data_IF_382051676889
#
_entry.id   IF_382051676889
#
_cell.length_a   1.000
_cell.length_b   1.000
_cell.length_c   1.000
_cell.angle_alpha   90.00
_cell.angle_beta   90.00
_cell.angle_gamma   90.00
#
_symmetry.space_group_name_H-M   'P 1'
#
loop_
_entity.id
_entity.type
_entity.pdbx_description
1 polymer ?
#
# COMPACT_ATOMS: atom_id res chain seq x y z
N UNK A 1 9.53 23.05 -5.34
CA UNK A 1 9.30 21.52 -4.52
C UNK A 1 7.85 21.50 -4.43
N UNK A 2 7.09 20.54 -4.94
CA UNK A 2 5.49 20.28 -5.17
C UNK A 2 5.61 19.80 -3.12
N UNK A 3 6.60 19.34 -2.68
CA UNK A 3 6.19 19.12 -1.32
C UNK A 3 5.74 20.69 -0.14
N UNK A 4 6.71 21.41 -0.38
CA UNK A 4 6.45 22.78 0.22
C UNK A 4 5.21 23.66 -0.31
N UNK A 5 4.96 22.99 -1.81
CA UNK A 5 3.54 23.79 -2.23
C UNK A 5 2.93 23.72 -1.86
N UNK A 6 2.46 22.28 -1.58
CA UNK A 6 1.74 21.40 -0.71
C UNK A 6 1.28 21.61 0.75
N UNK A 7 2.13 21.66 1.49
CA UNK A 7 2.42 22.01 2.80
C UNK A 7 2.06 23.88 3.13
N UNK A 8 2.07 24.45 2.28
CA UNK A 8 1.47 25.83 1.90
C UNK A 8 0.18 26.18 1.72
N UNK A 9 -1.02 25.14 1.57
CA UNK A 9 -2.04 25.48 1.59
C UNK A 9 -2.98 25.25 2.66
N UNK A 10 -4.08 26.06 2.38
CA UNK A 10 -5.11 26.65 3.19
C UNK A 10 -5.31 25.69 4.82
N UNK A 11 -5.71 23.95 4.12
CA UNK A 11 -5.70 22.42 4.73
C UNK A 11 -4.48 21.38 4.05
N UNK A 12 -3.72 21.24 5.10
CA UNK A 12 -2.97 20.30 5.04
C UNK A 12 -3.42 19.45 6.27
N UNK A 13 -3.54 17.82 5.85
CA UNK A 13 -3.49 16.61 6.60
C UNK A 13 -2.68 15.78 6.54
N UNK A 14 -1.84 15.24 7.69
CA UNK A 14 -1.63 14.01 7.74
C UNK A 14 -1.47 13.16 8.57
N UNK A 15 -1.76 11.77 8.21
CA UNK A 15 -1.56 10.57 9.23
C UNK A 15 -0.25 9.96 9.24
N UNK A 16 0.04 9.79 10.41
CA UNK A 16 1.25 9.48 10.93
C UNK A 16 1.42 8.79 12.54
N UNK A 17 1.81 7.46 11.71
CA UNK A 17 1.93 6.43 13.06
C UNK A 17 2.94 6.13 14.00
N UNK A 18 4.16 6.74 13.64
CA UNK A 18 5.29 6.58 14.65
C UNK A 18 5.54 8.17 15.33
N UNK A 19 5.57 9.05 15.17
CA UNK A 19 5.74 10.16 15.78
C UNK A 19 6.24 11.34 15.00
N UNK A 20 6.64 12.41 15.67
CA UNK A 20 6.45 13.69 15.08
C UNK A 20 7.28 13.59 13.77
N UNK A 21 7.72 14.42 12.82
CA UNK A 21 8.79 14.34 11.70
C UNK A 21 8.18 15.87 11.37
N UNK A 22 9.37 16.83 10.49
CA UNK A 22 9.32 17.78 9.72
C UNK A 22 7.82 17.70 8.81
N UNK A 23 7.22 16.55 8.61
CA UNK A 23 6.19 16.93 7.42
C UNK A 23 5.05 16.52 8.50
N UNK A 24 4.91 15.76 9.29
CA UNK A 24 3.74 16.22 10.76
C UNK A 24 3.92 17.25 11.16
N UNK A 25 4.96 18.38 11.71
CA UNK A 25 5.11 19.37 12.08
C UNK A 25 4.81 20.75 11.20
N UNK A 26 4.78 20.36 9.73
CA UNK A 26 4.18 21.51 9.08
C UNK A 26 2.86 21.09 8.52
N UNK A 27 2.05 20.20 8.69
CA UNK A 27 0.63 20.22 8.97
C UNK A 27 -0.29 20.80 9.63
N UNK A 28 -1.36 21.45 9.14
CA UNK A 28 -2.12 21.89 10.54
C UNK A 28 -2.91 20.68 11.18
N UNK A 29 -3.80 19.57 10.45
CA UNK A 29 -4.66 18.59 11.23
C UNK A 29 -3.87 16.99 10.84
N UNK A 30 -3.31 16.81 12.15
CA UNK A 30 -2.86 15.92 12.77
C UNK A 30 -3.55 14.71 12.64
N UNK A 31 -3.68 13.33 12.04
CA UNK A 31 -4.37 12.29 12.54
C UNK A 31 -3.78 11.08 12.93
N UNK A 32 -3.29 10.40 14.39
CA UNK A 32 -2.68 9.44 14.81
C UNK A 32 -3.08 8.46 14.17
N UNK A 33 -1.87 7.64 13.61
CA UNK A 33 -2.49 6.12 13.04
C UNK A 33 -2.24 5.03 14.12
N UNK A 34 -2.72 3.61 13.41
CA UNK A 34 -2.15 2.60 14.30
C UNK A 34 -0.73 2.07 13.71
N UNK A 35 0.26 1.66 14.21
CA UNK A 35 1.48 0.54 13.78
C UNK A 35 1.19 -0.63 13.64
N UNK A 36 1.74 -1.28 13.07
CA UNK A 36 1.51 -2.46 12.75
C UNK A 36 0.87 -3.90 13.55
N UNK A 37 1.43 -3.72 14.80
CA UNK A 37 1.11 -4.47 16.30
C UNK A 37 -0.28 -4.17 16.23
N UNK A 38 -0.57 -3.48 16.41
CA UNK A 38 -2.00 -2.48 16.50
C UNK A 38 -3.16 -2.60 15.72
N UNK A 39 -2.46 -2.94 14.13
CA UNK A 39 -3.61 -2.84 13.35
C UNK A 39 -4.63 -4.47 12.90
N UNK A 40 -6.17 -4.29 12.86
CA UNK A 40 -6.35 -5.41 11.60
C UNK A 40 -6.41 -5.29 10.66
N UNK A 41 -6.85 -6.39 10.14
CA UNK A 41 -6.85 -6.26 8.43
C UNK A 41 -6.61 -7.58 7.67
N UNK A 42 -5.72 -7.76 6.60
CA UNK A 42 -5.01 -8.81 5.41
C UNK A 42 -3.64 -8.06 4.92
N UNK A 43 -2.70 -8.94 4.91
CA UNK A 43 -2.00 -8.77 4.50
C UNK A 43 -0.87 -9.53 3.28
N UNK A 44 -1.06 -9.17 2.65
CA UNK A 44 -0.19 -10.02 1.07
C UNK A 44 1.27 -9.64 1.38
N UNK A 45 2.28 -10.76 1.08
CA UNK A 45 3.38 -10.91 0.87
C UNK A 45 3.77 -10.85 -0.42
N UNK A 46 5.21 -10.86 -0.78
CA UNK A 46 5.80 -11.39 -2.40
C UNK A 46 5.64 -12.27 -2.90
N UNK A 47 5.25 -13.14 -2.11
CA UNK A 47 5.07 -14.48 -2.62
C UNK A 47 3.58 -14.94 -2.61
N UNK A 48 2.48 -14.02 -2.76
CA UNK A 48 0.92 -14.18 -3.30
C UNK A 48 0.47 -14.25 -2.13
N UNK A 49 1.05 -14.65 -0.76
CA UNK A 49 0.26 -15.58 0.60
C UNK A 49 -0.48 -14.32 0.33
N UNK A 50 -1.61 -14.24 1.22
CA UNK A 50 -2.43 -13.21 1.58
C UNK A 50 -3.11 -14.06 3.60
N UNK A 51 -2.42 -13.15 4.17
CA UNK A 51 -2.74 -13.74 5.65
C UNK A 51 -3.43 -12.74 6.50
N UNK A 52 -4.26 -12.87 7.55
CA UNK A 52 -4.47 -12.05 8.70
C UNK A 52 -4.03 -11.23 9.42
N UNK A 53 -4.14 -10.38 9.38
CA UNK A 53 -3.43 -9.29 10.43
C UNK A 53 -4.11 -9.49 11.93
N UNK A 54 -3.90 -9.73 13.06
CA UNK A 54 -4.49 -9.41 14.16
C UNK A 54 -3.67 -8.38 14.67
N UNK A 55 -4.91 -7.78 16.05
CA UNK A 55 -3.70 -6.43 16.24
C UNK A 55 -3.54 -7.56 17.80
N UNK A 56 -2.00 -7.35 18.72
CA UNK A 56 -1.45 -7.99 19.58
C UNK A 56 -1.28 -6.65 20.89
N UNK A 57 -1.33 -5.59 20.46
CA UNK A 57 -0.59 -4.25 20.89
C UNK A 57 -1.93 -3.56 21.15
N UNK A 58 -2.79 -2.67 22.52
CA UNK A 58 -3.78 -1.97 22.44
C UNK A 58 -3.50 -1.37 21.58
N UNK A 59 -4.46 -0.11 21.01
CA UNK A 59 -4.02 1.21 20.83
C UNK A 59 -3.52 2.45 21.36
N UNK A 60 -2.87 3.17 21.05
CA UNK A 60 -2.12 3.97 21.96
C UNK A 60 -2.75 5.40 21.82
N UNK A 61 -3.50 5.94 22.85
CA UNK A 61 -3.98 7.49 22.87
C UNK A 61 -4.89 7.16 22.06
N UNK A 62 -5.06 7.94 21.11
CA UNK A 62 -6.63 8.27 19.98
C UNK A 62 -6.37 7.93 18.92
N UNK A 63 -4.99 7.19 18.58
CA UNK A 63 -5.04 6.29 17.13
C UNK A 63 -6.23 5.82 16.34
N UNK A 64 -5.92 5.39 15.56
CA UNK A 64 -6.77 5.06 14.66
C UNK A 64 -6.57 4.13 13.48
N UNK A 65 -7.69 3.19 12.72
CA UNK A 65 -6.77 2.37 11.37
C UNK A 65 -6.98 3.07 10.45
N UNK A 66 -6.07 3.52 9.54
CA UNK A 66 -6.09 4.02 8.59
C UNK A 66 -7.31 4.20 7.61
N UNK A 67 -7.73 3.48 7.34
CA UNK A 67 -9.13 3.17 6.64
C UNK A 67 -10.09 3.54 7.63
N UNK A 68 -9.76 3.92 8.63
CA UNK A 68 -11.33 4.55 9.24
C UNK A 68 -11.11 6.15 9.31
N UNK A 69 -9.47 6.56 9.50
CA UNK A 69 -9.27 7.84 9.07
C UNK A 69 -9.82 8.51 7.99
N UNK A 70 -9.74 7.42 7.15
CA UNK A 70 -9.87 7.82 5.45
C UNK A 70 -11.33 7.98 5.03
N UNK A 71 -12.49 6.90 5.64
CA UNK A 71 -13.79 6.97 5.78
C UNK A 71 -14.36 8.02 6.51
N UNK A 72 -13.78 8.85 7.77
CA UNK A 72 -14.41 9.68 8.51
C UNK A 72 -13.54 10.86 7.83
N UNK A 73 -12.49 11.16 7.15
CA UNK A 73 -12.47 12.40 6.07
C UNK A 73 -13.46 12.30 4.53
N UNK A 74 -14.02 11.26 4.39
CA UNK A 74 -14.68 11.05 2.98
C UNK A 74 -15.77 11.15 3.36
N UNK A 75 -16.53 10.89 4.82
CA UNK A 75 -17.82 11.12 5.14
C UNK A 75 -18.20 12.65 5.02
N UNK A 76 -17.41 13.43 5.80
CA UNK A 76 -17.30 14.90 5.61
C UNK A 76 -16.76 15.43 4.57
N UNK A 77 -16.16 15.22 3.74
CA UNK A 77 -16.64 15.33 1.90
C UNK A 77 -17.85 15.10 1.32
N UNK A 78 -18.69 14.19 1.71
CA UNK A 78 -19.89 13.97 1.12
C UNK A 78 -20.25 12.62 0.30
N UNK A 79 -18.88 11.88 1.04
CA UNK A 79 -18.87 10.92 0.11
C UNK A 79 -19.31 9.28 1.45
N UNK A 80 -20.01 9.21 2.22
CA UNK A 80 -20.23 8.44 3.39
C UNK A 80 -20.74 7.41 2.69
N UNK A 81 -21.42 6.86 1.61
CA UNK A 81 -22.23 5.76 1.09
C UNK A 81 -20.72 5.06 0.40
N UNK A 82 -19.73 5.78 -0.49
CA UNK A 82 -18.75 4.83 -0.89
C UNK A 82 -17.77 4.12 0.33
N UNK A 83 -17.94 4.96 1.68
CA UNK A 83 -17.00 4.55 2.41
C UNK A 83 -17.78 4.09 3.62
N UNK A 84 -18.59 3.35 3.57
CA UNK A 84 -19.56 2.70 4.62
C UNK A 84 -19.70 1.57 5.28
N UNK A 85 -18.15 1.04 5.03
CA UNK A 85 -17.52 -0.24 5.90
C UNK A 85 -17.89 0.26 7.35
N UNK A 86 -18.22 -1.13 7.83
CA UNK A 86 -18.46 -1.39 9.12
C UNK A 86 -16.74 -1.49 9.84
N UNK A 87 -15.71 -2.25 9.37
CA UNK A 87 -14.55 -2.83 9.93
C UNK A 87 -13.62 -3.28 8.38
N UNK A 88 -12.80 -4.13 8.84
CA UNK A 88 -11.93 -4.37 7.90
C UNK A 88 -12.35 -5.82 7.28
N UNK A 89 -13.20 -6.37 7.59
CA UNK A 89 -13.83 -7.53 7.00
C UNK A 89 -15.04 -7.01 5.67
N UNK A 90 -15.33 -5.86 5.54
CA UNK A 90 -16.24 -4.88 4.54
C UNK A 90 -15.37 -4.81 3.37
N UNK A 91 -13.89 -4.42 4.32
CA UNK A 91 -13.16 -3.90 2.75
C UNK A 91 -12.37 -4.23 2.42
N UNK A 92 -12.36 -5.95 3.08
CA UNK A 92 -11.54 -7.20 2.54
C UNK A 92 -12.68 -7.92 1.64
N UNK A 93 -14.11 -8.18 1.77
CA UNK A 93 -15.01 -8.30 0.87
C UNK A 93 -15.05 -7.57 -0.17
N UNK A 94 -15.24 -6.38 -0.48
CA UNK A 94 -15.08 -5.16 -1.08
C UNK A 94 -14.13 -5.46 -2.69
N UNK A 95 -12.68 -5.36 -1.63
CA UNK A 95 -11.50 -6.03 -2.23
C UNK A 95 -11.56 -6.88 -2.97
N UNK A 96 -12.03 -8.30 -2.13
CA UNK A 96 -12.27 -9.65 -3.23
C UNK A 96 -13.43 -9.43 -4.16
N UNK A 97 -14.14 -8.84 -4.33
CA UNK A 97 -15.19 -8.51 -5.19
C UNK A 97 -14.60 -7.55 -6.68
N UNK A 98 -13.75 -6.37 -6.06
CA UNK A 98 -13.17 -5.78 -7.06
C UNK A 98 -11.95 -6.36 -8.10
N UNK A 99 -11.58 -7.65 -7.35
CA UNK A 99 -10.52 -8.59 -7.81
C UNK A 99 -11.33 -9.43 -8.98
N UNK A 100 -12.01 -9.32 -8.59
CA UNK A 100 -12.82 -10.66 -9.90
C UNK A 100 -13.96 -9.67 -10.85
N UNK A 101 -14.34 -8.40 -10.65
CA UNK A 101 -15.12 -7.38 -11.41
C UNK A 101 -14.04 -7.32 -12.76
N UNK A 102 -14.93 -7.49 -13.53
CA UNK A 102 -14.93 -8.02 -15.63
C UNK A 102 -13.50 -8.47 -15.28
N UNK A 103 -12.80 -9.65 -14.48
CA UNK A 103 -11.67 -10.28 -14.81
C UNK A 103 -11.74 -11.17 -15.79
N UNK A 104 -13.37 -12.49 -16.19
CA UNK A 104 -13.49 -13.38 -16.63
C UNK A 104 -11.62 -14.28 -17.41
N UNK A 105 -10.97 -14.16 -16.64
CA UNK A 105 -9.76 -14.37 -16.69
C UNK A 105 -9.13 -13.73 -17.42
N UNK A 106 -8.68 -12.39 -17.21
CA UNK A 106 -8.21 -11.66 -18.20
C UNK A 106 -6.93 -11.08 -16.68
N UNK A 107 -6.91 -11.13 -16.00
CA UNK A 107 -5.80 -11.20 -14.81
C UNK A 107 -5.51 -12.71 -14.32
N UNK A 108 -4.28 -12.41 -13.39
CA UNK A 108 -4.24 -13.39 -12.75
C UNK A 108 -4.77 -13.58 -10.80
N UNK A 109 -4.71 -12.39 -10.35
CA UNK A 109 -5.23 -12.05 -9.25
C UNK A 109 -6.56 -12.03 -8.78
N UNK A 110 -7.55 -12.92 -9.01
CA UNK A 110 -8.59 -13.39 -8.57
C UNK A 110 -9.01 -14.00 -6.89
N UNK A 111 -9.23 -13.03 -6.19
CA UNK A 111 -10.17 -13.55 -4.89
C UNK A 111 -11.52 -13.41 -5.08
N UNK A 112 -12.08 -13.32 -5.67
CA UNK A 112 -13.65 -12.73 -5.97
C UNK A 112 -14.55 -13.87 -4.88
N UNK A 113 -14.11 -15.21 -4.65
CA UNK A 113 -15.05 -16.31 -4.00
C UNK A 113 -14.59 -15.93 -2.83
N UNK A 114 -13.93 -14.82 -1.78
CA UNK A 114 -13.85 -14.36 -0.91
C UNK A 114 -14.92 -13.32 -0.39
N UNK A 115 -15.53 -12.68 -1.73
CA UNK A 115 -16.27 -11.69 -1.92
C UNK A 115 -17.85 -11.36 -0.51
N UNK A 116 -18.36 -12.84 -0.59
CA UNK A 116 -19.18 -13.45 0.16
C UNK A 116 -18.92 -14.25 1.69
N UNK A 117 -17.60 -13.73 2.12
CA UNK A 117 -17.49 -14.80 3.42
C UNK A 117 -18.06 -13.96 4.56
N UNK A 118 -18.62 -14.70 5.09
CA UNK A 118 -19.10 -13.98 7.10
C UNK A 118 -18.17 -13.64 7.47
N UNK A 119 -18.07 -12.59 8.48
CA UNK A 119 -17.56 -12.45 9.75
C UNK A 119 -17.37 -13.39 10.34
N UNK A 120 -17.42 -14.75 10.49
CA UNK A 120 -16.69 -15.86 11.08
C UNK A 120 -16.11 -16.04 10.24
N UNK A 121 -16.24 -16.16 8.99
CA UNK A 121 -15.22 -17.05 8.31
C UNK A 121 -13.69 -16.13 7.76
N UNK A 122 -14.12 -14.78 7.78
CA UNK A 122 -12.92 -13.75 8.05
C UNK A 122 -12.26 -13.75 9.20
N UNK A 123 -12.51 -14.08 10.25
CA UNK A 123 -11.91 -14.29 11.49
C UNK A 123 -11.34 -15.31 11.47
N UNK A 124 -11.40 -16.39 11.26
CA UNK A 124 -11.17 -17.88 10.69
C UNK A 124 -10.41 -17.78 9.43
N UNK A 125 -10.13 -16.98 8.64
CA UNK A 125 -9.23 -17.27 7.73
C UNK A 125 -7.91 -16.98 7.64
N UNK A 126 -7.72 -18.53 7.45
CA UNK A 126 -6.22 -18.54 7.42
C UNK A 126 -5.83 -18.62 6.09
N UNK A 127 -3.82 -18.54 6.14
CA UNK A 127 -3.28 -17.68 5.04
C UNK A 127 -3.56 -18.95 3.95
N UNK A 128 -3.76 -18.34 3.13
CA UNK A 128 -3.98 -18.73 1.34
C UNK A 128 -2.80 -18.14 0.44
N UNK A 129 -2.86 -18.27 -0.86
CA UNK A 129 -1.76 -18.17 -1.63
C UNK A 129 -3.03 -17.36 -2.51
N UNK A 130 -2.67 -16.59 -3.44
CA UNK A 130 -4.08 -16.21 -4.93
C UNK A 130 -3.53 -16.73 -5.87
N UNK A 131 -4.18 -16.70 -6.57
CA UNK A 131 -4.20 -16.80 -8.49
C UNK A 131 -4.75 -18.58 -8.54
N UNK A 132 -4.75 -18.71 -9.79
CA UNK A 132 -5.12 -19.88 -10.70
C UNK A 132 -4.84 -21.08 -10.08
N UNK A 133 -2.65 -21.06 -9.89
CA UNK A 133 -2.70 -22.68 -9.48
C UNK A 133 -1.82 -22.12 -8.35
N UNK A 134 -1.72 -22.18 -6.99
CA UNK A 134 -1.21 -21.65 -5.94
C UNK A 134 0.30 -22.09 -6.15
N UNK A 135 0.63 -23.71 -6.95
CA UNK A 135 1.61 -24.57 -6.99
C UNK A 135 2.26 -24.37 -7.91
N UNK A 136 1.68 -23.58 -9.41
CA UNK A 136 1.96 -23.28 -10.67
C UNK A 136 3.01 -22.02 -10.59
N UNK A 137 3.98 -22.32 -11.55
CA UNK A 137 5.23 -21.00 -11.72
C UNK A 137 4.05 -20.27 -12.64
N UNK A 138 4.13 -19.00 -12.29
CA UNK A 138 3.87 -17.60 -13.21
C UNK A 138 3.84 -18.02 -14.89
N UNK A 139 3.20 -17.98 -15.46
CA UNK A 139 3.62 -18.08 -16.68
C UNK A 139 3.84 -19.60 -17.73
N UNK A 140 4.36 -20.33 -16.56
CA UNK A 140 4.49 -22.13 -16.95
C UNK A 140 4.25 -22.46 -17.90
N UNK A 141 2.58 -22.23 -18.05
CA UNK A 141 1.92 -22.73 -19.30
C UNK A 141 2.51 -21.97 -20.75
N UNK A 142 3.40 -20.67 -20.41
CA UNK A 142 3.82 -19.87 -21.74
C UNK A 142 2.47 -19.06 -22.12
N UNK A 143 1.29 -19.05 -21.36
CA UNK A 143 -0.30 -17.99 -21.27
C UNK A 143 0.76 -16.79 -20.65
N UNK A 144 0.14 -15.69 -21.20
CA UNK A 144 0.41 -14.49 -20.68
C UNK A 144 -0.67 -13.76 -20.54
N UNK A 145 -1.31 -12.71 -19.92
CA UNK A 145 -2.36 -11.91 -19.74
C UNK A 145 -2.66 -10.69 -20.85
N UNK A 146 -2.32 -11.46 -22.13
CA UNK A 146 -2.97 -10.46 -23.69
C UNK A 146 -3.71 -11.18 -24.25
N UNK A 147 -4.64 -10.49 -25.46
CA UNK A 147 -5.62 -11.48 -25.82
C UNK A 147 -5.32 -12.49 -26.63
N UNK A 148 -3.79 -12.16 -26.96
CA UNK A 148 -3.20 -13.49 -28.03
C UNK A 148 -2.60 -14.48 -26.92
N UNK A 149 -2.76 -14.06 -25.60
CA UNK A 149 -1.74 -15.05 -24.89
C UNK A 149 -0.54 -15.13 -25.07
N UNK A 150 0.23 -14.29 -25.83
CA UNK A 150 1.91 -14.29 -26.22
C UNK A 150 2.45 -13.23 -25.30
N UNK A 151 3.72 -13.84 -24.57
CA UNK A 151 4.72 -12.23 -24.17
C UNK A 151 4.90 -11.14 -25.16
N UNK A 152 5.11 -9.73 -24.52
CA UNK A 152 5.24 -8.65 -25.71
C UNK A 152 6.30 -8.53 -25.41
N UNK A 153 7.61 -8.64 -26.88
CA UNK A 153 8.79 -7.75 -26.00
C UNK A 153 8.84 -6.76 -26.75
N UNK A 154 8.75 -5.83 -25.55
CA UNK A 154 8.70 -4.37 -26.27
C UNK A 154 10.63 -3.65 -26.33
N UNK A 155 10.64 -3.76 -27.44
CA UNK A 155 11.95 -3.00 -27.76
C UNK A 155 12.34 -1.84 -27.41
N UNK A 156 12.69 -1.21 -26.23
CA UNK A 156 13.39 -0.03 -25.66
C UNK A 156 14.32 0.66 -26.04
N UNK A 157 14.31 1.50 -26.80
CA UNK A 157 15.92 2.72 -27.30
C UNK A 157 15.97 4.06 -26.59
N UNK A 158 17.49 3.18 -26.17
CA UNK A 158 17.72 4.42 -25.18
C UNK A 158 17.19 5.85 -25.53
N UNK A 159 17.65 6.03 -23.91
CA UNK A 159 17.33 7.72 -24.89
C UNK A 159 18.14 8.53 -23.31
N UNK A 160 18.60 9.71 -23.42
CA UNK A 160 19.50 10.41 -22.90
C UNK A 160 18.26 10.86 -21.54
N UNK A 161 18.66 11.19 -20.47
CA UNK A 161 18.07 11.90 -18.99
C UNK A 161 17.58 13.07 -19.90
N UNK A 162 15.82 13.31 -19.29
CA UNK A 162 15.41 14.56 -19.55
C UNK A 162 15.68 15.57 -19.06
N UNK A 163 16.30 15.73 -17.95
CA UNK A 163 17.12 16.27 -17.05
C UNK A 163 18.53 16.34 -16.98
N UNK A 164 19.29 16.70 -18.24
CA UNK A 164 20.76 16.56 -18.23
C UNK A 164 21.30 17.55 -17.42
N UNK A 165 22.65 17.43 -17.16
CA UNK A 165 23.76 18.60 -16.64
C UNK A 165 23.74 19.26 -17.51
N UNK A 166 23.59 20.93 -17.39
CA UNK A 166 23.77 21.99 -17.76
C UNK A 166 25.16 23.32 -16.79
N UNK A 167 24.79 24.18 -17.28
CA UNK A 167 26.42 25.04 -17.07
C UNK A 167 25.84 25.65 -15.53
N UNK A 168 24.16 25.82 -15.49
CA UNK A 168 23.68 26.21 -13.95
C UNK A 168 23.62 25.01 -13.23
N UNK A 169 23.28 24.02 -13.75
CA UNK A 169 23.49 22.22 -12.87
C UNK A 169 24.42 21.50 -13.25
N UNK A 170 25.66 21.75 -12.94
CA UNK A 170 26.59 20.88 -13.55
C UNK A 170 26.50 19.32 -12.73
N UNK A 171 26.07 19.09 -11.92
CA UNK A 171 26.49 17.91 -11.43
C UNK A 171 24.83 16.85 -11.26
N UNK A 172 25.21 15.64 -11.14
CA UNK A 172 23.97 14.74 -11.41
C UNK A 172 23.51 14.85 -9.50
N UNK A 173 22.42 14.60 -9.34
CA UNK A 173 22.18 14.30 -8.01
C UNK A 173 22.06 12.50 -7.96
N UNK A 174 22.50 11.72 -7.72
CA UNK A 174 22.53 10.45 -7.39
C UNK A 174 22.37 9.43 -6.14
N UNK A 175 20.89 8.70 -5.94
CA UNK A 175 20.55 8.61 -4.71
C UNK A 175 21.19 6.95 -4.72
N UNK A 176 21.87 6.95 -3.66
CA UNK A 176 22.28 5.48 -3.72
C UNK A 176 21.85 4.90 -2.07
N UNK A 177 21.87 3.57 -1.95
CA UNK A 177 21.74 2.59 -0.80
C UNK A 177 22.64 2.78 -0.13
N UNK A 178 22.08 2.68 1.24
CA UNK A 178 22.91 2.57 2.17
C UNK A 178 22.86 1.06 2.66
N UNK A 179 23.71 0.28 3.29
CA UNK A 179 23.76 -1.27 3.51
C UNK A 179 22.98 -1.17 4.89
N UNK A 180 22.27 -1.88 5.35
CA UNK A 180 21.37 -2.26 6.34
C UNK A 180 20.55 -1.28 6.31
N UNK A 181 20.22 -0.16 5.64
CA UNK A 181 19.13 1.14 5.91
C UNK A 181 17.84 0.70 4.69
N UNK A 182 16.75 1.26 5.44
CA UNK A 182 15.50 1.10 4.85
C UNK A 182 14.99 2.48 4.45
N UNK A 183 15.18 2.25 2.71
CA UNK A 183 14.62 3.22 2.24
C UNK A 183 15.11 4.60 2.78
N UNK A 184 14.28 5.89 3.07
CA UNK A 184 14.87 7.06 3.80
C UNK A 184 15.57 7.21 4.80
N UNK A 185 15.88 6.03 5.61
CA UNK A 185 16.30 5.34 7.25
C UNK A 185 15.40 6.33 7.86
N UNK A 186 13.99 6.26 7.42
CA UNK A 186 13.16 6.48 8.59
C UNK A 186 12.25 6.21 9.90
N UNK A 187 13.49 5.05 10.02
CA UNK A 187 13.25 4.06 10.63
C UNK A 187 14.38 3.04 11.14
N UNK A 188 15.02 2.88 10.96
CA UNK A 188 16.48 2.17 10.87
C UNK A 188 17.53 3.02 11.06
N UNK A 189 17.21 4.52 10.85
CA UNK A 189 18.37 5.34 11.42
C UNK A 189 18.16 5.69 12.66
N UNK A 190 17.26 5.71 13.36
CA UNK A 190 16.77 5.54 15.11
C UNK A 190 17.99 4.22 15.79
N UNK A 191 17.99 2.99 14.73
CA UNK A 191 18.65 2.01 15.52
C UNK A 191 19.69 2.53 15.65
N UNK A 192 20.66 2.57 16.75
CA UNK A 192 22.30 2.84 16.67
C UNK A 192 23.36 1.50 16.05
N UNK A 193 22.56 0.70 16.34
CA UNK A 193 23.57 -0.62 15.62
C UNK A 193 23.53 -0.67 13.98
N UNK A 194 22.24 -0.07 13.41
CA UNK A 194 22.78 0.18 11.94
C UNK A 194 22.99 1.49 11.16
N UNK A 195 23.37 2.23 12.23
CA UNK A 195 24.28 4.02 11.65
C UNK A 195 25.63 3.24 12.41
N UNK A 196 26.61 2.55 12.20
CA UNK A 196 28.00 2.06 12.58
C UNK A 196 28.39 1.84 11.12
#
# INVERSE_FOLDING_TARGET
DLTAASLTRELSIVSEAIRASDTVDACRIRLPALAWAEKDGTVTNSERGISRQRPFLPPPGEAKQDWWILAEVARRLGHGEAFAWRGVADIFREHAALSGFENAGTRDFDIGACASIDDEAYQALQPFVWGRAADRRFFGDGAFFHADRRARFIATVPRAPVNAPDEERPLILNTGRVRDQWHTMGRTGFDPKLMT
#
